data_IF_206952176855
#
_entry.id   IF_206952176855
#
_cell.length_a   1.000
_cell.length_b   1.000
_cell.length_c   1.000
_cell.angle_alpha   90.00
_cell.angle_beta   90.00
_cell.angle_gamma   90.00
#
_symmetry.space_group_name_H-M   'P 1'
#
loop_
_entity.id
_entity.type
_entity.pdbx_description
1 polymer ?
#
# COMPACT_ATOMS: atom_id res chain seq x y z
N UNK A 1 -34.05 -31.35 4.82
CA UNK A 1 -33.32 -31.52 5.30
C UNK A 1 -31.91 -30.36 5.14
N UNK A 2 -31.83 -28.87 4.73
CA UNK A 2 -30.99 -28.05 4.43
C UNK A 2 -29.80 -28.11 5.25
N UNK A 3 -28.56 -29.08 4.66
CA UNK A 3 -27.38 -28.79 4.81
C UNK A 3 -27.03 -27.67 4.86
N UNK A 4 -26.82 -27.38 5.95
CA UNK A 4 -25.86 -25.15 5.85
C UNK A 4 -24.92 -25.31 5.25
N UNK A 5 -24.45 -24.56 4.28
CA UNK A 5 -23.15 -24.60 3.12
C UNK A 5 -21.92 -24.33 3.50
N UNK A 6 -22.17 -23.67 4.96
CA UNK A 6 -21.00 -22.88 5.49
C UNK A 6 -20.83 -23.03 7.38
N UNK A 7 -20.66 -24.91 6.78
CA UNK A 7 -20.94 -24.84 9.07
C UNK A 7 -19.73 -24.62 9.81
N UNK A 8 -18.14 -24.98 9.23
CA UNK A 8 -17.10 -24.82 9.49
C UNK A 8 -17.00 -23.01 9.67
N UNK A 9 -17.24 -21.69 8.63
CA UNK A 9 -17.41 -20.49 8.86
C UNK A 9 -18.10 -19.59 9.84
N UNK A 10 -19.23 -20.52 10.15
CA UNK A 10 -20.47 -20.14 11.13
C UNK A 10 -19.81 -21.09 12.71
N UNK A 11 -19.30 -21.95 12.45
CA UNK A 11 -18.39 -22.60 13.99
C UNK A 11 -17.49 -21.62 14.37
N UNK A 12 -16.43 -20.93 13.15
CA UNK A 12 -15.30 -20.44 13.56
C UNK A 12 -15.91 -18.63 14.00
N UNK A 13 -17.13 -18.09 13.10
CA UNK A 13 -17.97 -16.79 13.62
C UNK A 13 -18.32 -17.08 15.03
N UNK A 14 -18.89 -18.20 15.57
CA UNK A 14 -19.43 -18.12 16.67
C UNK A 14 -18.66 -17.92 17.74
N UNK A 15 -17.71 -18.91 17.85
CA UNK A 15 -15.99 -19.12 18.58
C UNK A 15 -15.56 -17.45 18.88
N UNK A 16 -15.56 -16.61 17.85
CA UNK A 16 -14.98 -15.34 17.75
C UNK A 16 -16.05 -14.49 18.46
N UNK A 17 -17.19 -14.55 18.32
CA UNK A 17 -18.53 -13.82 18.75
C UNK A 17 -17.76 -14.30 20.50
N UNK A 18 -18.15 -15.36 21.03
CA UNK A 18 -18.37 -15.94 22.12
C UNK A 18 -17.09 -15.31 22.99
N UNK A 19 -15.54 -15.19 22.03
CA UNK A 19 -14.06 -14.53 22.98
C UNK A 19 -14.51 -12.89 22.98
N UNK A 20 -15.15 -12.59 22.05
CA UNK A 20 -15.31 -11.13 22.02
C UNK A 20 -15.98 -10.60 23.52
N UNK A 21 -17.15 -11.25 23.30
CA UNK A 21 -18.24 -11.54 24.40
C UNK A 21 -17.79 -11.85 26.03
N UNK A 22 -16.96 -12.50 26.14
CA UNK A 22 -15.88 -13.08 27.25
C UNK A 22 -15.00 -12.12 27.23
N UNK A 23 -14.70 -11.03 26.92
CA UNK A 23 -14.05 -9.98 26.93
C UNK A 23 -12.34 -10.75 27.06
N UNK A 24 -12.14 -11.76 26.32
CA UNK A 24 -11.09 -12.38 25.72
C UNK A 24 -10.22 -11.97 25.03
N UNK A 25 -10.74 -11.74 23.69
CA UNK A 25 -10.39 -11.72 22.42
C UNK A 25 -10.71 -9.91 22.13
N UNK A 26 -9.51 -8.99 21.87
CA UNK A 26 -9.63 -7.74 21.81
C UNK A 26 -9.97 -6.85 22.82
N UNK A 27 -9.86 -7.45 24.28
CA UNK A 27 -9.93 -6.34 25.70
C UNK A 27 -9.48 -4.84 25.29
N UNK A 28 -8.55 -4.75 24.56
CA UNK A 28 -7.42 -3.72 24.46
C UNK A 28 -8.00 -2.77 24.03
N UNK A 29 -8.85 -3.10 22.80
CA UNK A 29 -9.53 -1.87 21.78
C UNK A 29 -10.63 -1.21 22.52
N UNK A 30 -10.72 -0.26 23.36
CA UNK A 30 -12.00 1.04 23.51
C UNK A 30 -12.33 1.09 22.20
N UNK A 31 -13.49 0.86 21.70
CA UNK A 31 -14.60 1.21 20.97
C UNK A 31 -15.04 2.40 21.56
N UNK A 32 -14.46 3.73 20.75
CA UNK A 32 -15.65 4.86 21.06
C UNK A 32 -16.98 4.39 20.38
N UNK A 33 -18.09 4.31 21.70
CA UNK A 33 -19.74 3.97 21.68
C UNK A 33 -20.43 5.09 20.90
N UNK A 34 -19.94 5.92 20.60
CA UNK A 34 -20.58 7.44 19.98
C UNK A 34 -20.33 7.27 18.02
N UNK A 35 -19.14 6.22 18.03
CA UNK A 35 -18.69 6.13 16.67
C UNK A 35 -19.87 5.04 15.91
N UNK A 36 -20.69 4.20 16.78
CA UNK A 36 -21.65 3.13 16.22
C UNK A 36 -20.92 2.21 14.91
N UNK A 37 -19.31 1.50 14.89
CA UNK A 37 -19.18 0.86 14.11
C UNK A 37 -18.23 1.51 12.74
N UNK A 38 -18.72 3.14 12.80
CA UNK A 38 -18.03 3.43 11.76
C UNK A 38 -16.72 3.96 11.78
N UNK A 39 -15.94 2.53 11.67
CA UNK A 39 -14.40 2.45 11.66
C UNK A 39 -14.22 2.77 10.21
N UNK A 40 -12.90 3.79 9.85
CA UNK A 40 -12.97 3.97 8.67
C UNK A 40 -11.81 2.44 8.47
N UNK A 41 -12.27 1.38 7.38
CA UNK A 41 -11.29 0.31 6.60
C UNK A 41 -9.74 1.08 6.64
N UNK A 42 -8.85 1.19 7.47
CA UNK A 42 -7.58 1.60 7.27
C UNK A 42 -6.30 1.01 6.06
N UNK A 43 -7.14 0.22 5.38
CA UNK A 43 -6.25 0.00 4.42
C UNK A 43 -6.62 1.19 3.06
N UNK A 44 -7.67 0.99 2.70
CA UNK A 44 -8.65 1.62 1.97
C UNK A 44 -8.53 2.65 0.93
N UNK A 45 -8.32 4.11 2.10
CA UNK A 45 -7.86 5.17 2.21
C UNK A 45 -6.10 5.22 1.36
N UNK A 46 -5.06 4.73 2.08
CA UNK A 46 -3.75 4.47 1.48
C UNK A 46 -3.91 3.66 0.27
N UNK A 47 -4.14 2.50 -0.39
CA UNK A 47 -3.71 1.84 -1.12
C UNK A 47 -4.88 1.98 -2.09
N UNK A 48 -6.12 2.87 -2.25
CA UNK A 48 -7.40 3.13 -2.69
C UNK A 48 -6.78 4.70 -3.73
N UNK A 49 -6.63 5.71 -2.70
CA UNK A 49 -5.82 7.38 -2.79
C UNK A 49 -4.17 6.96 -3.19
N UNK A 50 -3.55 7.55 -1.91
CA UNK A 50 -2.59 8.01 -2.35
C UNK A 50 -1.38 6.68 -3.40
N UNK A 51 -1.47 5.59 -2.71
CA UNK A 51 -0.56 4.31 -3.40
C UNK A 51 -1.38 4.01 -4.82
N UNK A 52 -2.60 4.44 -5.08
CA UNK A 52 -2.97 4.60 -6.84
C UNK A 52 -2.05 5.15 -7.28
N UNK A 53 -2.10 6.14 -6.74
CA UNK A 53 -1.68 7.84 -7.68
C UNK A 53 -0.04 7.32 -7.85
N UNK A 54 0.78 7.29 -6.31
CA UNK A 54 1.73 7.03 -6.80
C UNK A 54 2.29 5.94 -7.46
N UNK A 55 1.47 4.67 -8.03
CA UNK A 55 1.67 3.53 -8.95
C UNK A 55 1.60 4.21 -10.22
N UNK A 56 0.45 5.21 -10.15
CA UNK A 56 0.22 5.92 -11.82
C UNK A 56 2.05 6.84 -12.39
N UNK A 57 1.98 7.85 -11.15
CA UNK A 57 2.94 8.18 -11.63
C UNK A 57 4.26 7.46 -12.17
N UNK A 58 4.43 6.47 -11.51
CA UNK A 58 5.39 5.46 -12.41
C UNK A 58 5.37 5.40 -13.32
N UNK A 59 3.77 4.69 -13.35
CA UNK A 59 3.44 4.26 -15.25
C UNK A 59 3.50 5.20 -15.94
N UNK A 60 3.42 6.33 -15.77
CA UNK A 60 3.85 7.54 -16.76
C UNK A 60 5.07 8.50 -17.28
N UNK A 61 5.83 7.78 -16.32
CA UNK A 61 7.29 8.12 -16.00
C UNK A 61 7.96 6.90 -16.20
N UNK A 62 7.48 5.69 -16.74
CA UNK A 62 8.42 4.71 -16.47
C UNK A 62 9.67 4.11 -17.89
N UNK A 63 9.31 5.49 -19.04
CA UNK A 63 10.71 5.55 -20.16
C UNK A 63 12.01 6.62 -18.95
N UNK A 64 11.49 7.30 -18.09
CA UNK A 64 12.71 7.84 -17.37
C UNK A 64 13.49 7.03 -16.38
N UNK A 65 14.57 7.46 -16.43
CA UNK A 65 15.59 7.42 -15.16
C UNK A 65 14.82 7.06 -13.80
N UNK A 66 15.20 6.51 -12.56
CA UNK A 66 14.53 5.96 -11.55
C UNK A 66 14.46 7.30 -10.85
N UNK A 67 15.81 7.32 -10.64
CA UNK A 67 16.50 9.09 -9.86
C UNK A 67 15.37 10.09 -10.17
N UNK A 68 14.62 9.95 -11.68
CA UNK A 68 13.73 10.90 -12.40
C UNK A 68 12.35 10.69 -11.82
N UNK A 69 12.03 9.60 -12.20
CA UNK A 69 10.78 8.70 -11.72
C UNK A 69 10.64 8.93 -10.48
N UNK A 70 11.32 8.90 -9.31
CA UNK A 70 11.27 8.80 -7.56
C UNK A 70 11.13 10.58 -7.26
N UNK A 71 12.44 11.70 -8.05
CA UNK A 71 11.90 13.03 -8.48
C UNK A 71 10.33 13.35 -8.60
N UNK A 72 9.65 13.00 -9.61
CA UNK A 72 8.22 13.03 -9.78
C UNK A 72 7.58 12.70 -9.03
N UNK A 73 7.92 11.55 -8.00
CA UNK A 73 6.77 10.77 -7.04
C UNK A 73 6.92 12.11 -5.78
N UNK A 74 8.19 12.10 -5.58
CA UNK A 74 8.54 13.35 -4.61
C UNK A 74 7.68 14.71 -4.85
N UNK A 75 8.11 14.84 -5.60
CA UNK A 75 6.72 16.42 -6.36
C UNK A 75 5.49 16.26 -6.30
N UNK A 76 4.72 15.06 -6.41
CA UNK A 76 3.79 14.78 -6.44
C UNK A 76 2.89 14.93 -4.58
N UNK A 77 4.09 14.10 -3.98
CA UNK A 77 3.84 14.16 -2.04
C UNK A 77 3.67 15.42 -1.87
N UNK A 78 4.80 15.98 -2.55
CA UNK A 78 4.87 17.76 -1.81
C UNK A 78 3.52 18.79 -1.69
N UNK A 79 3.05 18.37 -2.76
CA UNK A 79 1.72 18.96 -3.85
C UNK A 79 0.48 19.00 -2.83
N UNK A 80 0.87 17.38 -2.48
CA UNK A 80 -0.75 16.46 -1.99
C UNK A 80 -0.66 16.14 -0.45
N UNK A 81 0.44 16.91 0.43
CA UNK A 81 0.53 16.32 1.67
C UNK A 81 0.07 17.68 2.50
N UNK A 82 -0.92 18.56 1.90
CA UNK A 82 -1.64 19.76 2.73
C UNK A 82 -0.93 20.62 3.56
N UNK A 83 0.90 20.38 3.29
CA UNK A 83 1.48 21.47 3.57
C UNK A 83 1.80 22.34 2.98
N UNK A 84 1.81 23.49 2.92
CA UNK A 84 2.09 24.82 1.58
C UNK A 84 3.49 25.45 2.15
N UNK A 85 4.17 24.59 2.02
CA UNK A 85 5.68 24.74 1.60
C UNK A 85 6.56 25.69 0.34
N UNK A 86 7.21 26.90 1.02
CA UNK A 86 7.75 27.63 -0.21
C UNK A 86 8.66 26.93 -1.20
N UNK A 87 8.57 27.32 -1.99
CA UNK A 87 9.86 26.74 -3.07
C UNK A 87 11.12 26.39 -3.02
N UNK A 88 11.58 27.46 -2.15
CA UNK A 88 12.92 27.02 -1.63
C UNK A 88 12.67 26.27 -1.04
N UNK A 89 12.28 25.87 0.29
CA UNK A 89 11.89 24.85 1.19
C UNK A 89 11.72 23.68 0.78
N UNK A 90 11.15 23.58 0.01
CA UNK A 90 11.12 22.42 -0.92
C UNK A 90 12.19 21.48 -1.59
N UNK A 91 12.92 22.55 -2.26
CA UNK A 91 13.82 22.03 -2.91
C UNK A 91 14.95 21.48 -2.16
N UNK A 92 14.81 21.92 -0.86
CA UNK A 92 16.05 21.69 0.23
C UNK A 92 15.29 20.43 0.76
N UNK A 93 14.22 19.83 0.92
CA UNK A 93 13.73 18.85 1.18
C UNK A 93 13.42 17.37 -0.16
N UNK A 94 13.42 18.06 -0.87
CA UNK A 94 13.42 17.05 -2.37
C UNK A 94 14.70 15.83 -2.77
N UNK A 95 14.80 14.54 -2.42
CA UNK A 95 16.21 14.19 -2.59
C UNK A 95 17.02 14.10 -3.72
N UNK A 96 18.26 14.26 -3.89
CA UNK A 96 19.16 14.43 -4.71
C UNK A 96 19.17 13.05 -5.63
N UNK A 97 19.73 13.34 -6.97
CA UNK A 97 20.23 12.39 -7.73
C UNK A 97 21.07 11.03 -7.09
N UNK A 98 22.09 11.39 -6.37
CA UNK A 98 22.53 10.76 -5.37
C UNK A 98 21.56 10.25 -4.12
N UNK A 99 21.42 11.01 -3.29
CA UNK A 99 20.58 10.26 -2.19
C UNK A 99 19.45 9.49 -2.85
N UNK A 100 19.04 9.31 -3.78
CA UNK A 100 18.20 8.15 -4.37
C UNK A 100 18.65 6.97 -4.59
N UNK A 101 20.22 7.44 -5.31
CA UNK A 101 21.14 6.12 -5.76
C UNK A 101 21.50 5.19 -4.27
N UNK A 102 21.69 6.22 -3.59
CA UNK A 102 22.41 5.83 -2.31
C UNK A 102 20.95 4.80 -1.56
N UNK A 103 19.76 5.33 -1.47
CA UNK A 103 18.90 4.54 -0.94
C UNK A 103 18.86 2.83 -1.73
N UNK A 104 19.36 3.30 -2.97
CA UNK A 104 18.51 2.22 -4.01
C UNK A 104 19.89 1.29 -3.69
N UNK A 105 21.15 1.27 -3.13
CA UNK A 105 22.02 0.91 -3.20
C UNK A 105 22.03 -0.08 -1.84
N UNK A 106 21.30 0.86 -0.95
CA UNK A 106 21.58 0.38 0.26
C UNK A 106 20.04 -0.68 0.55
N UNK A 107 18.89 -0.57 -0.21
CA UNK A 107 17.97 -1.43 -0.16
C UNK A 107 18.39 -2.52 -1.00
N UNK A 108 18.98 -2.45 -1.98
CA UNK A 108 19.67 -3.74 -2.58
C UNK A 108 20.64 -4.30 -1.58
N UNK A 109 21.48 -3.90 -0.78
CA UNK A 109 22.23 -4.66 0.25
C UNK A 109 21.52 -5.21 1.21
N UNK A 110 20.52 -4.84 1.60
CA UNK A 110 19.78 -5.22 2.90
C UNK A 110 19.03 -6.20 2.32
N UNK A 111 18.28 -6.55 1.23
CA UNK A 111 17.98 -7.40 0.92
C UNK A 111 18.23 -8.57 -0.52
N UNK A 112 19.66 -8.83 -0.26
CA UNK A 112 20.09 -9.54 -1.29
C UNK A 112 19.72 -11.29 -1.10
N UNK A 113 19.12 -11.32 0.22
CA UNK A 113 18.40 -12.40 0.55
C UNK A 113 16.82 -12.80 0.23
N UNK A 114 16.24 -11.69 -0.32
CA UNK A 114 15.15 -11.64 -1.08
C UNK A 114 15.45 -11.60 -2.90
N UNK A 115 15.71 -12.54 -3.05
CA UNK A 115 16.10 -12.84 -4.47
C UNK A 115 14.64 -11.89 -5.50
N UNK A 116 13.04 -11.88 -4.71
CA UNK A 116 12.20 -11.29 -5.30
C UNK A 116 11.94 -9.68 -4.73
N UNK A 117 12.89 -9.45 -4.26
CA UNK A 117 12.61 -8.03 -4.26
C UNK A 117 13.09 -7.35 -5.47
N UNK A 118 12.50 -7.68 -6.69
CA UNK A 118 12.73 -6.77 -8.07
C UNK A 118 12.70 -5.44 -8.07
N UNK A 119 13.91 -4.78 -8.91
CA UNK A 119 13.98 -3.27 -8.68
C UNK A 119 13.31 -2.77 -9.73
N UNK A 120 12.47 -1.71 -8.27
CA UNK A 120 11.48 -1.23 -9.51
C UNK A 120 11.83 -0.50 -10.58
N UNK A 121 11.50 -0.92 -11.62
CA UNK A 121 11.39 -0.40 -12.82
C UNK A 121 12.39 -1.43 -13.82
N UNK A 122 13.14 -2.30 -13.40
CA UNK A 122 13.79 -3.21 -14.58
C UNK A 122 13.63 -4.12 -15.54
N UNK A 123 12.07 -4.69 -15.06
CA UNK A 123 11.56 -5.75 -16.30
C UNK A 123 10.01 -5.70 -16.65
N UNK A 124 10.16 -6.26 -17.86
CA UNK A 124 8.35 -6.23 -17.96
C UNK A 124 8.43 -7.77 -17.08
N UNK A 125 6.32 -6.75 -16.33
CA UNK A 125 5.96 -7.75 -15.63
C UNK A 125 5.38 -8.87 -16.59
N UNK A 126 5.77 -10.05 -16.28
CA UNK A 126 5.37 -11.50 -17.73
C UNK A 126 4.11 -11.59 -16.95
N UNK A 127 3.37 -11.41 -15.98
CA UNK A 127 1.92 -11.68 -15.17
C UNK A 127 0.72 -10.63 -15.52
N UNK A 128 1.25 -9.75 -16.82
CA UNK A 128 0.38 -8.49 -17.14
C UNK A 128 0.01 -9.35 -18.23
N UNK A 129 0.41 -10.21 -18.71
CA UNK A 129 -0.02 -11.42 -20.39
C UNK A 129 -0.88 -12.35 -19.59
N UNK A 130 -1.60 -12.48 -18.54
CA UNK A 130 -2.33 -13.74 -18.11
C UNK A 130 -3.73 -12.87 -17.93
N UNK A 131 -4.16 -12.15 -18.97
CA UNK A 131 -5.63 -12.29 -19.10
C UNK A 131 -6.38 -13.48 -20.07
N UNK A 132 -6.48 -14.26 -19.36
CA UNK A 132 -7.02 -15.97 -19.42
C UNK A 132 -8.56 -15.18 -20.39
N UNK A 133 -8.90 -14.79 -21.22
CA UNK A 133 -10.10 -15.10 -22.07
C UNK A 133 -11.71 -15.53 -21.03
N UNK A 134 -12.52 -14.43 -21.52
CA UNK A 134 -14.11 -15.07 -21.98
C UNK A 134 -15.06 -14.37 -22.01
N UNK A 135 -16.01 -14.54 -23.15
CA UNK A 135 -17.07 -13.88 -23.30
C UNK A 135 -17.14 -12.07 -23.58
N UNK A 136 -17.38 -12.58 -25.36
CA UNK A 136 -18.94 -12.40 -25.63
C UNK A 136 -18.73 -13.20 -27.13
#
# INVERSE_FOLDING_TARGET
YTEYTHKRLRKARRAINQLIREGTLFTYIELDPDNQGLYPHTNNMIEGGVNSQLRDMIRWHRGLPLSKQAKAIFWWCTLHSGKNIDLYEQLDTLPTDETITGFYAQAHEKHEEDKDMRLWGDQPVWEEFHTGNTLS
#
